data_IF_258087859173
#
_entry.id   IF_258087859173
#
_cell.length_a   1.000
_cell.length_b   1.000
_cell.length_c   1.000
_cell.angle_alpha   90.00
_cell.angle_beta   90.00
_cell.angle_gamma   90.00
#
_symmetry.space_group_name_H-M   'P 1'
#
loop_
_entity.id
_entity.type
_entity.pdbx_description
1 polymer ?
#
# COMPACT_ATOMS: atom_id res chain seq x y z
N UNK A 1 -17.25 1.10 3.41
CA UNK A 1 -15.97 1.39 3.36
C UNK A 1 -15.69 2.73 3.08
N UNK A 2 -15.28 3.86 3.93
CA UNK A 2 -15.44 5.44 3.33
C UNK A 2 -14.01 5.75 3.01
N UNK A 3 -13.21 5.58 1.58
CA UNK A 3 -12.42 5.86 1.12
C UNK A 3 -12.27 6.74 -0.09
N UNK A 4 -11.81 7.33 -0.17
CA UNK A 4 -11.37 8.45 -1.22
C UNK A 4 -10.92 7.52 -2.66
N UNK A 5 -11.09 7.62 -3.58
CA UNK A 5 -10.36 6.96 -4.44
C UNK A 5 -8.97 8.11 -4.83
N UNK A 6 -8.15 7.55 -5.55
CA UNK A 6 -6.97 8.32 -5.90
C UNK A 6 -6.09 8.49 -4.64
N UNK A 7 -6.57 7.70 -3.79
CA UNK A 7 -5.88 8.34 -2.05
C UNK A 7 -4.76 7.07 -1.77
N UNK A 8 -3.83 6.83 -1.03
CA UNK A 8 -3.24 5.99 -0.66
C UNK A 8 -3.77 5.79 0.97
N UNK A 9 -3.94 4.20 0.84
CA UNK A 9 -4.14 3.90 2.57
C UNK A 9 -3.48 2.76 3.07
N UNK A 10 -3.45 2.77 4.36
CA UNK A 10 -2.35 1.69 4.46
C UNK A 10 -3.83 0.20 5.51
N UNK A 11 -3.72 -0.43 5.21
CA UNK A 11 -4.68 -1.72 5.66
C UNK A 11 -4.06 -2.50 6.19
N UNK A 12 -4.63 -3.37 7.07
CA UNK A 12 -4.14 -4.53 7.73
C UNK A 12 -5.18 -5.58 7.86
N UNK A 13 -4.76 -6.21 7.35
CA UNK A 13 -5.67 -7.60 6.88
C UNK A 13 -5.81 -8.63 8.43
N UNK A 14 -6.63 -9.46 7.74
CA UNK A 14 -6.74 -10.63 9.12
C UNK A 14 -5.95 -11.62 9.41
N UNK A 15 -4.65 -11.69 8.71
CA UNK A 15 -3.82 -12.63 8.33
C UNK A 15 -2.28 -11.92 8.74
N UNK A 16 -2.77 -10.52 9.69
CA UNK A 16 -1.81 -9.74 10.03
C UNK A 16 -0.92 -8.85 9.23
N UNK A 17 -1.08 -9.35 7.71
CA UNK A 17 -0.04 -8.41 6.69
C UNK A 17 -0.78 -7.36 7.05
N UNK A 18 0.47 -6.19 6.63
CA UNK A 18 -0.36 -4.78 6.71
C UNK A 18 0.40 -4.50 5.70
N UNK A 19 -0.94 -3.69 4.53
CA UNK A 19 0.12 -3.24 2.82
C UNK A 19 -0.36 -2.01 2.84
N UNK A 20 0.28 -1.04 1.73
CA UNK A 20 0.32 0.01 1.57
C UNK A 20 -0.66 -0.31 -0.04
N UNK A 21 -1.83 0.80 -0.44
CA UNK A 21 -1.68 0.50 -1.60
C UNK A 21 -2.86 1.92 -1.94
N UNK A 22 -2.74 2.53 -3.37
CA UNK A 22 -3.47 3.41 -3.46
C UNK A 22 -5.12 2.51 -4.21
N UNK A 23 -5.75 3.37 -3.46
CA UNK A 23 -7.45 3.24 -3.89
C UNK A 23 -7.90 3.49 -5.32
N UNK A 24 -8.66 3.02 -6.34
CA UNK A 24 -8.96 3.29 -7.58
C UNK A 24 -10.45 2.61 -7.57
N UNK A 25 -11.20 1.72 -7.06
CA UNK A 25 -12.43 1.80 -6.59
C UNK A 25 -12.67 0.99 -5.45
N UNK A 26 -13.75 1.07 -5.26
CA UNK A 26 -14.62 0.51 -4.16
C UNK A 26 -16.25 0.33 -4.55
N UNK A 27 -16.60 -0.96 -4.36
CA UNK A 27 -17.46 -1.90 -4.79
C UNK A 27 -18.09 -2.41 -3.21
N UNK A 28 -19.27 -2.97 -3.38
CA UNK A 28 -19.61 -3.37 -1.99
C UNK A 28 -18.81 -4.65 -0.86
N UNK A 29 -17.87 -5.71 -1.67
CA UNK A 29 -17.11 -6.20 -1.60
C UNK A 29 -16.01 -6.36 -1.72
N UNK A 30 -15.47 -5.19 -2.59
CA UNK A 30 -13.98 -5.58 -2.33
C UNK A 30 -13.57 -3.98 -2.72
N UNK A 31 -12.01 -3.30 -2.52
CA UNK A 31 -10.99 -2.81 -2.76
C UNK A 31 -10.82 -2.89 -3.77
N UNK A 32 -10.49 -1.56 -4.92
CA UNK A 32 -9.92 -1.91 -6.42
C UNK A 32 -8.65 -1.29 -5.92
N UNK A 33 -7.10 -1.67 -5.72
CA UNK A 33 -6.06 -0.96 -5.50
C UNK A 33 -5.05 -1.05 -6.74
N UNK A 34 -4.45 -0.21 -6.54
CA UNK A 34 -3.07 -0.11 -7.70
C UNK A 34 -1.76 -0.13 -6.39
N UNK A 35 -0.62 -1.07 -7.23
CA UNK A 35 0.85 -0.57 -6.93
C UNK A 35 0.80 -1.14 -5.09
N UNK A 36 0.03 -2.43 -5.06
CA UNK A 36 0.32 -2.69 -3.13
C UNK A 36 1.45 -3.16 -3.00
N UNK A 37 2.01 -2.86 -1.88
CA UNK A 37 3.22 -3.33 -1.43
C UNK A 37 3.07 -3.73 -0.07
N UNK A 38 3.44 -4.55 0.17
CA UNK A 38 3.48 -5.36 1.57
C UNK A 38 4.56 -4.95 2.76
N UNK A 39 4.38 -4.56 3.72
CA UNK A 39 5.07 -3.64 4.87
C UNK A 39 5.68 -4.70 5.61
N UNK A 40 6.68 -4.70 6.25
CA UNK A 40 7.46 -5.54 6.84
C UNK A 40 8.58 -4.46 7.89
N UNK A 41 8.59 -4.58 9.19
CA UNK A 41 9.51 -4.62 10.07
C UNK A 41 11.20 -4.54 9.72
N UNK A 42 12.11 -3.85 10.25
CA UNK A 42 13.06 -4.22 9.87
C UNK A 42 14.06 -3.29 10.90
N UNK A 43 15.37 -3.66 11.12
CA UNK A 43 15.90 -3.02 11.62
C UNK A 43 16.02 -1.48 11.80
N UNK A 44 15.78 -1.38 10.82
CA UNK A 44 15.68 0.55 10.03
C UNK A 44 14.81 0.97 9.76
N UNK A 45 13.49 0.80 10.10
CA UNK A 45 12.34 1.03 10.07
C UNK A 45 11.46 -0.11 8.91
N UNK A 46 10.85 0.12 8.56
CA UNK A 46 10.26 -0.50 7.39
C UNK A 46 10.40 -0.43 6.22
N UNK A 47 10.13 -2.05 5.92
CA UNK A 47 10.62 -2.25 4.56
C UNK A 47 9.62 -2.74 3.57
N UNK A 48 9.43 -2.26 2.25
CA UNK A 48 8.24 -2.39 1.62
C UNK A 48 8.45 -3.32 -0.04
N UNK A 49 7.99 -4.28 0.41
CA UNK A 49 8.05 -5.37 -1.04
C UNK A 49 6.96 -5.40 -1.66
N UNK A 50 6.54 -5.47 -2.91
CA UNK A 50 5.25 -6.11 -3.27
C UNK A 50 4.46 -7.11 -3.19
N UNK A 51 3.63 -6.94 -3.13
CA UNK A 51 2.54 -7.83 -2.42
C UNK A 51 2.42 -8.97 -2.59
N UNK A 52 2.28 -8.96 -4.40
CA UNK A 52 2.25 -10.05 -5.20
C UNK A 52 3.28 -9.45 -6.30
N UNK A 53 4.08 -11.16 -6.54
CA UNK A 53 5.11 -10.88 -7.14
C UNK A 53 4.86 -11.54 -8.65
N UNK A 54 4.07 -11.97 -9.08
CA UNK A 54 3.35 -12.72 -10.57
C UNK A 54 3.07 -12.07 -10.83
N UNK A 55 2.52 -10.94 -11.17
CA UNK A 55 2.01 -10.07 -11.83
C UNK A 55 2.54 -8.51 -11.92
N UNK A 56 1.89 -8.02 -12.94
CA UNK A 56 2.13 -6.79 -13.43
C UNK A 56 1.82 -5.56 -12.01
N UNK A 57 2.95 -5.10 -11.77
CA UNK A 57 2.83 -3.66 -10.42
C UNK A 57 1.62 -2.64 -10.44
N UNK A 58 1.75 -2.02 -11.92
CA UNK A 58 0.88 -1.39 -11.80
C UNK A 58 -0.71 -1.43 -12.39
N UNK A 59 -0.82 -3.12 -12.50
CA UNK A 59 -1.47 -3.46 -12.38
C UNK A 59 -3.14 -3.38 -11.75
N UNK A 60 -4.29 -3.48 -11.65
CA UNK A 60 -5.69 -2.95 -10.64
C UNK A 60 -5.74 -4.36 -9.99
N UNK A 61 -6.29 -4.31 -8.50
CA UNK A 61 -5.71 -6.01 -8.12
C UNK A 61 -6.81 -5.44 -7.30
N UNK A 62 -8.00 -6.52 -6.59
CA UNK A 62 -8.76 -6.54 -6.28
C UNK A 62 -9.27 -7.11 -4.72
N UNK A 63 -9.01 -6.20 -3.39
CA UNK A 63 -8.91 -6.65 -2.11
C UNK A 63 -10.29 -7.17 -1.71
N UNK A 64 -10.55 -8.35 -1.12
CA UNK A 64 -11.94 -8.50 -0.64
C UNK A 64 -12.00 -7.85 1.03
N UNK A 65 -13.24 -7.01 0.84
CA UNK A 65 -13.21 -6.27 1.96
C UNK A 65 -13.12 -6.90 3.50
N UNK A 66 -13.74 -8.32 2.80
CA UNK A 66 -14.01 -8.96 4.31
C UNK A 66 -12.41 -9.50 4.64
N UNK A 67 -11.15 -9.34 4.17
CA UNK A 67 -9.96 -9.79 4.57
C UNK A 67 -9.47 -8.73 5.34
N UNK A 68 -10.16 -7.34 5.34
CA UNK A 68 -9.45 -6.20 6.44
C UNK A 68 -10.11 -5.99 7.29
N UNK A 69 -9.05 -6.14 8.36
CA UNK A 69 -9.25 -5.47 9.53
C UNK A 69 -9.26 -4.27 9.97
N UNK A 70 -8.36 -3.57 9.55
CA UNK A 70 -8.37 -2.11 9.70
C UNK A 70 -8.17 -1.16 8.52
N UNK A 71 -8.39 -0.06 8.73
CA UNK A 71 -7.50 0.42 7.01
C UNK A 71 -7.61 1.70 8.19
N UNK A 72 -6.67 2.76 7.42
CA UNK A 72 -6.16 3.74 8.13
C UNK A 72 -5.09 4.81 6.77
N UNK A 73 -5.33 6.22 6.92
CA UNK A 73 -4.42 7.15 6.10
C UNK A 73 -2.89 6.69 6.68
N UNK A 74 -2.77 6.13 5.58
CA UNK A 74 -0.90 6.34 5.29
C UNK A 74 -0.51 6.98 6.26
N UNK A 75 0.69 7.54 6.92
CA UNK A 75 1.03 8.90 7.79
C UNK A 75 2.39 9.03 6.26
N UNK A 76 2.37 10.44 6.46
CA UNK A 76 3.34 10.70 5.28
C UNK A 76 4.67 10.37 5.11
N UNK A 77 5.24 10.07 6.09
CA UNK A 77 6.42 9.81 6.09
C UNK A 77 6.89 8.21 4.66
N UNK A 78 5.18 7.49 5.11
CA UNK A 78 5.80 6.25 4.62
C UNK A 78 4.90 6.46 3.22
N UNK A 79 3.97 7.57 3.16
CA UNK A 79 3.21 7.31 2.18
C UNK A 79 4.90 8.23 0.70
N UNK A 80 5.61 9.21 1.39
CA UNK A 80 6.66 9.24 0.48
C UNK A 80 7.42 8.50 0.33
N UNK A 81 7.79 7.24 0.90
CA UNK A 81 7.96 6.17 0.47
C UNK A 81 7.39 5.46 -0.20
N UNK A 82 6.59 5.32 -0.02
CA UNK A 82 5.39 4.54 -1.20
C UNK A 82 5.37 5.02 -2.79
N UNK A 83 5.16 6.47 -2.62
CA UNK A 83 5.54 6.90 -3.78
C UNK A 83 6.75 6.58 -4.92
N UNK A 84 7.96 6.96 -3.90
CA UNK A 84 9.04 6.94 -4.64
C UNK A 84 9.01 5.43 -5.02
N UNK A 85 8.95 4.36 -4.24
CA UNK A 85 9.10 2.82 -5.33
C UNK A 85 7.90 2.50 -5.95
N UNK A 86 6.95 3.08 -6.29
CA UNK A 86 6.07 2.74 -6.90
C UNK A 86 5.78 3.45 -8.17
N UNK A 87 6.51 4.90 -8.43
CA UNK A 87 6.41 5.76 -9.22
C UNK A 87 8.21 6.09 -10.34
N UNK A 88 9.12 5.50 -9.16
CA UNK A 88 10.31 5.74 -9.79
C UNK A 88 11.02 7.35 -9.38
N UNK A 89 9.75 8.26 -9.09
CA UNK A 89 9.95 9.27 -8.74
C UNK A 89 11.40 9.50 -7.42
N UNK A 90 12.15 9.93 -7.22
CA UNK A 90 13.19 10.44 -6.04
C UNK A 90 12.55 11.81 -5.20
N UNK A 91 12.32 11.45 -4.20
CA UNK A 91 11.67 12.61 -3.47
C UNK A 91 13.27 13.27 -2.64
N UNK A 92 13.91 14.47 -2.90
CA UNK A 92 14.97 15.16 -2.57
C UNK A 92 15.41 14.85 -1.26
N UNK A 93 14.54 14.49 -0.30
CA UNK A 93 14.63 14.42 0.93
C UNK A 93 15.27 13.13 1.49
N UNK A 94 14.47 12.02 0.92
CA UNK A 94 15.01 11.39 1.07
C UNK A 94 15.79 9.69 1.12
N UNK A 95 16.21 10.01 2.36
CA UNK A 95 16.51 9.02 2.52
C UNK A 95 16.02 7.91 2.43
N UNK A 96 15.59 6.96 1.95
CA UNK A 96 14.40 5.90 2.12
C UNK A 96 15.03 4.95 2.51
N UNK A 97 14.50 4.12 3.56
CA UNK A 97 14.37 3.33 4.00
C UNK A 97 13.55 2.03 3.92
N UNK A 98 14.05 1.77 2.46
CA UNK A 98 13.14 0.35 1.38
C UNK A 98 14.19 -0.60 2.07
N UNK A 99 13.77 -1.22 1.87
CA UNK A 99 14.60 -2.94 2.07
C UNK A 99 15.16 -3.46 1.22
#
# INVERSE_FOLDING_TARGET
>A
MDLNTNEVYSFKLNSGEELVAKVINITDKTVHISEPVSIAPSQKGVTMVPSLFTTDLNGVFRLNINSVAIVADTNEQVKVKYIEATTGITVPEKQIILG
#
